data_IF_487536718367
#
_entry.id   IF_487536718367
#
_cell.length_a   1.000
_cell.length_b   1.000
_cell.length_c   1.000
_cell.angle_alpha   90.00
_cell.angle_beta   90.00
_cell.angle_gamma   90.00
#
_symmetry.space_group_name_H-M   'P 1'
#
loop_
_entity.id
_entity.type
_entity.pdbx_description
1 polymer ?
#
# COMPACT_ATOMS: atom_id res chain seq x y z
N UNK A 1 -5.84 24.14 -13.33
CA UNK A 1 -4.80 23.09 -12.55
C UNK A 1 -4.98 21.71 -12.38
N UNK A 2 -5.33 20.88 -13.16
CA UNK A 2 -5.66 19.55 -12.29
C UNK A 2 -4.91 19.12 -10.64
N UNK A 3 -5.86 18.56 -10.08
CA UNK A 3 -5.58 18.22 -8.74
C UNK A 3 -4.62 17.07 -9.03
N UNK A 4 -3.59 17.28 -7.98
CA UNK A 4 -2.79 15.95 -8.58
C UNK A 4 -3.02 15.04 -7.51
N UNK A 5 -2.73 12.97 -7.99
CA UNK A 5 -3.46 12.32 -6.79
C UNK A 5 -2.67 12.18 -5.34
N UNK A 6 -3.50 12.22 -4.28
CA UNK A 6 -3.18 12.47 -3.08
C UNK A 6 -2.18 11.06 -2.56
N UNK A 7 -1.23 11.03 -1.73
CA UNK A 7 -0.57 10.25 -1.11
C UNK A 7 -1.64 9.59 -0.50
N UNK A 8 -1.72 8.37 -0.34
CA UNK A 8 -2.60 7.35 0.43
C UNK A 8 -1.61 6.32 1.08
N UNK A 9 -2.65 5.70 2.70
CA UNK A 9 -1.89 5.52 3.35
C UNK A 9 -2.76 3.85 3.35
N UNK A 10 -2.33 3.08 3.48
CA UNK A 10 -2.77 1.32 3.48
C UNK A 10 -3.42 1.41 4.60
N UNK A 11 -4.48 0.36 5.10
CA UNK A 11 -4.88 -0.17 6.36
C UNK A 11 -5.55 -1.02 6.42
N UNK A 12 -4.54 -2.25 6.92
CA UNK A 12 -4.96 -3.80 6.42
C UNK A 12 -5.57 -4.36 8.31
N UNK A 13 -6.61 -4.48 8.25
CA UNK A 13 -6.81 -4.81 9.59
C UNK A 13 -7.42 -6.83 9.48
N UNK A 14 -7.16 -6.77 10.85
CA UNK A 14 -7.08 -8.37 10.45
C UNK A 14 -8.25 -8.62 10.66
N UNK A 15 -8.70 -10.20 10.48
CA UNK A 15 -9.86 -10.55 10.26
C UNK A 15 -10.73 -10.62 11.62
N UNK A 16 -10.12 -11.38 12.69
CA UNK A 16 -10.23 -11.91 13.81
C UNK A 16 -11.83 -12.07 13.87
N UNK A 17 -12.01 -12.80 13.12
CA UNK A 17 -13.85 -13.14 13.22
C UNK A 17 -14.44 -13.56 14.59
N UNK A 18 -13.69 -14.82 15.28
CA UNK A 18 -14.03 -15.00 16.15
C UNK A 18 -14.11 -14.46 18.02
N UNK A 19 -13.31 -13.30 17.76
CA UNK A 19 -12.90 -12.20 19.16
C UNK A 19 -13.39 -11.05 18.80
N UNK A 20 -14.06 -10.11 20.02
CA UNK A 20 -14.00 -9.21 19.91
C UNK A 20 -13.21 -8.00 19.47
N UNK A 21 -12.22 -7.84 19.60
CA UNK A 21 -10.93 -7.34 18.97
C UNK A 21 -10.68 -7.41 17.57
N UNK A 22 -11.06 -8.50 17.39
CA UNK A 22 -10.88 -8.53 15.95
C UNK A 22 -12.18 -8.04 15.13
N UNK A 23 -13.35 -7.42 15.71
CA UNK A 23 -14.42 -6.90 15.43
C UNK A 23 -13.78 -4.98 15.39
N UNK A 24 -13.28 -4.92 16.80
CA UNK A 24 -12.50 -3.70 17.28
C UNK A 24 -11.52 -3.21 15.84
N UNK A 25 -10.72 -4.02 15.26
CA UNK A 25 -9.74 -3.47 14.56
C UNK A 25 -10.47 -3.27 12.95
N UNK A 26 -11.67 -3.80 12.60
CA UNK A 26 -12.11 -3.58 11.32
C UNK A 26 -13.38 -2.38 11.81
N UNK A 27 -13.97 -2.31 12.81
CA UNK A 27 -14.83 -1.16 13.16
C UNK A 27 -13.97 -0.11 12.80
N UNK A 28 -12.95 0.03 13.53
CA UNK A 28 -11.61 1.22 13.99
C UNK A 28 -11.31 1.40 12.21
N UNK A 29 -10.63 0.33 11.61
CA UNK A 29 -10.56 0.93 10.27
C UNK A 29 -11.30 1.32 9.49
N UNK A 30 -12.46 0.66 9.38
CA UNK A 30 -13.72 1.52 8.73
C UNK A 30 -13.99 3.25 9.02
N UNK A 31 -14.04 3.13 10.15
CA UNK A 31 -14.14 4.61 10.80
C UNK A 31 -12.49 5.31 10.25
N UNK A 32 -11.89 5.09 10.19
CA UNK A 32 -10.64 6.18 9.62
C UNK A 32 -11.23 6.23 7.95
N UNK A 33 -11.25 4.83 7.36
CA UNK A 33 -11.67 5.30 6.44
C UNK A 33 -12.79 5.79 5.83
N UNK A 34 -13.84 6.02 6.58
CA UNK A 34 -15.57 6.70 6.05
C UNK A 34 -15.45 8.13 6.80
N UNK A 35 -14.97 8.43 7.88
CA UNK A 35 -15.12 9.50 8.55
C UNK A 35 -13.85 10.31 9.00
N UNK A 36 -12.71 9.82 9.31
CA UNK A 36 -11.75 10.50 9.88
C UNK A 36 -10.82 10.88 8.61
N UNK A 37 -10.43 10.15 7.82
CA UNK A 37 -9.68 10.46 6.91
C UNK A 37 -9.97 9.76 5.37
N UNK A 38 -11.24 10.02 4.53
CA UNK A 38 -11.21 9.30 3.65
C UNK A 38 -10.75 9.28 2.37
N UNK A 39 -10.20 10.67 2.57
CA UNK A 39 -9.31 11.58 1.14
C UNK A 39 -8.10 10.75 0.97
N UNK A 40 -7.41 10.25 2.65
CA UNK A 40 -5.78 10.23 2.67
C UNK A 40 -5.96 8.25 2.98
N UNK A 41 -6.77 7.36 2.73
CA UNK A 41 -6.33 6.60 3.45
C UNK A 41 -6.70 5.39 2.41
N UNK A 42 -6.74 4.33 2.68
CA UNK A 42 -7.63 2.85 1.46
C UNK A 42 -7.72 1.47 2.68
N UNK A 43 -8.30 0.86 2.45
CA UNK A 43 -8.70 -0.32 3.31
C UNK A 43 -8.03 -1.45 2.65
N UNK A 44 -7.12 -2.49 3.04
CA UNK A 44 -6.79 -4.08 2.53
C UNK A 44 -7.27 -5.26 3.19
N UNK A 45 -7.76 -5.75 2.51
CA UNK A 45 -8.80 -7.04 2.26
C UNK A 45 -7.91 -8.00 2.83
N UNK A 46 -7.18 -8.32 4.26
CA UNK A 46 -6.85 -9.28 4.60
C UNK A 46 -6.52 -10.84 4.01
N UNK A 47 -8.30 -11.07 3.81
CA UNK A 47 -8.22 -12.32 2.99
C UNK A 47 -7.52 -12.24 2.17
N UNK A 48 -8.17 -11.43 1.01
CA UNK A 48 -7.72 -11.19 -0.73
C UNK A 48 -6.28 -11.04 -0.66
N UNK A 49 -5.26 -10.78 0.63
CA UNK A 49 -4.23 -10.23 0.36
C UNK A 49 -3.53 -11.37 0.58
N UNK A 50 -4.09 -12.20 1.57
CA UNK A 50 -3.29 -13.64 1.67
C UNK A 50 -3.83 -14.82 0.65
N UNK A 51 -4.80 -14.37 0.04
CA UNK A 51 -5.37 -15.27 -1.07
C UNK A 51 -4.39 -15.11 -2.42
N UNK A 52 -3.38 -14.33 -2.60
CA UNK A 52 -3.24 -13.69 -3.46
C UNK A 52 -3.35 -12.48 -4.56
N UNK A 53 -4.07 -11.29 -3.72
CA UNK A 53 -4.23 -10.28 -4.50
C UNK A 53 -3.48 -9.61 -5.20
N UNK A 54 -2.88 -9.90 -6.13
CA UNK A 54 -1.70 -8.54 -6.70
C UNK A 54 -1.55 -7.25 -6.54
N UNK A 55 -3.14 -6.54 -6.23
CA UNK A 55 -3.10 -5.14 -6.13
C UNK A 55 -2.58 -4.64 -4.66
N UNK A 56 -3.41 -5.44 -4.02
CA UNK A 56 -3.28 -5.01 -2.50
C UNK A 56 -1.81 -4.87 -1.92
N UNK A 57 -1.32 -6.31 -2.77
CA UNK A 57 -0.11 -6.46 -2.40
C UNK A 57 1.19 -5.42 -2.67
N UNK A 58 0.87 -5.60 -4.03
CA UNK A 58 1.42 -4.16 -4.63
C UNK A 58 1.20 -2.80 -3.62
N UNK A 59 0.23 -2.22 -3.62
CA UNK A 59 -0.10 -1.54 -2.95
C UNK A 59 1.04 -1.40 -1.65
N UNK A 60 0.81 -2.35 -0.98
CA UNK A 60 1.59 -2.28 0.51
C UNK A 60 2.72 -2.28 0.67
N UNK A 61 3.20 -2.74 -1.29
CA UNK A 61 5.19 -2.70 -1.17
C UNK A 61 5.16 -1.43 -1.59
N UNK A 62 4.53 -0.53 -2.03
CA UNK A 62 5.03 0.79 -2.83
C UNK A 62 4.33 2.04 -1.96
N UNK A 63 3.26 1.55 -1.15
CA UNK A 63 2.99 2.69 -0.16
C UNK A 63 2.69 2.52 1.65
N UNK A 64 2.73 3.57 2.23
CA UNK A 64 2.94 2.86 3.34
C UNK A 64 1.68 2.48 3.77
N UNK A 65 2.23 1.50 4.57
CA UNK A 65 0.92 0.27 5.33
C UNK A 65 0.72 0.49 7.04
N UNK A 66 -0.42 0.70 7.72
CA UNK A 66 -0.20 0.37 8.90
C UNK A 66 -1.36 -0.74 9.13
N UNK A 67 -0.27 -1.95 9.43
CA UNK A 67 -1.37 -3.09 10.38
C UNK A 67 -1.73 -3.12 11.51
N UNK A 68 -3.15 -3.48 11.35
CA UNK A 68 -4.32 -3.12 12.65
C UNK A 68 -4.65 -4.72 13.23
N UNK A 69 -4.22 -5.34 14.42
CA UNK A 69 -4.23 -6.41 14.86
C UNK A 69 -5.16 -6.92 16.27
N UNK A 70 -5.71 -7.45 16.13
CA UNK A 70 -6.74 -7.79 17.22
C UNK A 70 -6.10 -8.21 19.01
N UNK A 71 -4.96 -9.03 18.34
CA UNK A 71 -4.11 -9.81 19.45
C UNK A 71 -2.18 -10.10 18.87
N UNK A 72 -1.72 -10.14 19.36
CA UNK A 72 -0.03 -10.80 19.46
C UNK A 72 0.17 -11.51 18.57
N UNK A 73 -0.75 -12.48 17.61
CA UNK A 73 -0.68 -13.17 17.03
C UNK A 73 -0.24 -12.37 15.69
N UNK A 74 -0.30 -11.13 15.34
CA UNK A 74 -0.48 -10.07 14.72
C UNK A 74 -0.78 -10.65 12.97
N UNK A 75 -1.54 -11.15 13.06
CA UNK A 75 -2.12 -12.23 11.61
C UNK A 75 -1.81 -10.83 10.28
N UNK A 76 -2.21 -9.30 10.64
CA UNK A 76 -2.27 -8.62 9.70
C UNK A 76 -0.55 -7.92 8.88
N UNK A 77 0.11 -7.82 10.46
CA UNK A 77 0.90 -7.22 10.31
C UNK A 77 2.45 -8.60 9.79
N UNK A 78 1.97 -9.24 9.91
CA UNK A 78 3.13 -10.68 9.76
C UNK A 78 2.87 -10.77 8.10
N UNK A 79 1.49 -10.85 7.54
CA UNK A 79 1.09 -11.36 6.11
C UNK A 79 2.01 -10.11 5.26
N UNK A 80 1.41 -8.67 5.84
CA UNK A 80 2.34 -7.67 5.04
C UNK A 80 3.63 -7.91 4.84
N UNK A 81 3.91 -8.16 6.26
CA UNK A 81 5.79 -8.19 6.20
C UNK A 81 5.87 -9.62 5.42
N UNK A 82 5.26 -10.41 5.21
CA UNK A 82 5.74 -11.85 4.16
C UNK A 82 5.56 -11.08 2.62
N UNK A 83 4.84 -11.08 2.52
CA UNK A 83 4.07 -10.07 0.87
C UNK A 83 4.50 -9.29 0.20
N UNK A 84 4.33 -8.13 0.89
CA UNK A 84 4.58 -6.46 0.60
C UNK A 84 5.63 -5.76 1.48
N UNK A 85 6.55 -6.51 2.42
CA UNK A 85 7.69 -5.84 3.32
C UNK A 85 7.16 -5.25 4.80
N UNK A 86 8.25 -4.79 5.41
CA UNK A 86 7.56 -4.65 6.29
C UNK A 86 6.51 -3.28 6.49
N UNK A 87 5.27 -3.71 7.36
CA UNK A 87 4.35 -2.23 7.60
C UNK A 87 5.30 -1.32 8.22
N UNK A 88 4.76 -0.22 8.23
CA UNK A 88 5.12 1.80 7.74
C UNK A 88 4.76 1.76 9.53
N UNK A 89 3.69 1.21 10.30
CA UNK A 89 3.29 0.82 11.72
C UNK A 89 2.79 -0.42 12.54
N UNK A 90 2.59 -1.03 13.32
CA UNK A 90 1.26 -1.71 13.62
C UNK A 90 0.72 -1.23 15.20
N UNK A 91 -0.40 -1.85 15.17
CA UNK A 91 -1.22 -1.32 16.34
C UNK A 91 -1.61 -3.02 16.56
N UNK A 92 -1.61 -3.08 18.11
CA UNK A 92 -2.56 -4.37 18.75
C UNK A 92 -3.47 -3.74 19.85
N UNK A 93 -5.27 -4.20 19.21
CA UNK A 93 -5.96 -3.62 20.01
C UNK A 93 -5.89 -3.67 21.37
N UNK A 94 -5.44 -5.27 22.20
CA UNK A 94 -5.17 -5.69 23.34
C UNK A 94 -4.53 -4.45 24.06
N UNK A 95 -2.91 -4.32 23.28
CA UNK A 95 -2.27 -3.05 23.90
C UNK A 95 -2.97 -1.90 23.99
N UNK A 96 -3.58 -1.08 23.55
CA UNK A 96 -4.03 -0.06 23.45
C UNK A 96 -5.65 -0.19 24.19
N UNK A 97 -6.21 -1.16 24.81
CA UNK A 97 -6.84 -1.60 25.73
C UNK A 97 -6.49 -1.74 27.12
N UNK A 98 -5.08 -2.37 27.40
CA UNK A 98 -4.39 -2.03 28.57
C UNK A 98 -3.36 -0.84 28.44
N UNK A 99 -2.82 0.24 27.56
CA UNK A 99 -2.51 1.21 27.92
C UNK A 99 -3.31 2.21 28.49
N UNK A 100 -4.57 2.27 28.08
CA UNK A 100 -5.47 3.22 28.14
C UNK A 100 -6.80 2.72 29.36
N UNK A 101 -6.44 1.55 30.17
CA UNK A 101 -7.18 1.17 30.91
C UNK A 101 -8.36 1.16 30.56
N UNK A 102 -9.01 0.62 29.37
CA UNK A 102 -9.93 -0.16 29.23
C UNK A 102 -10.54 -1.42 29.57
N UNK A 103 -11.93 -1.51 29.82
CA UNK A 103 -12.76 -2.43 30.05
C UNK A 103 -12.49 -3.47 28.78
N UNK A 104 -12.41 -4.64 29.14
CA UNK A 104 -12.34 -5.78 27.96
C UNK A 104 -13.72 -5.72 27.00
N UNK A 105 -13.33 -5.23 25.73
CA UNK A 105 -14.16 -5.71 24.52
C UNK A 105 -14.80 -6.78 24.64
N UNK A 106 -16.38 -6.74 24.44
CA UNK A 106 -17.41 -8.06 24.21
C UNK A 106 -18.19 -7.89 23.02
N UNK A 107 -18.52 -9.46 22.41
CA UNK A 107 -19.78 -9.59 21.53
C UNK A 107 -18.68 -9.26 20.26
N UNK A 108 -18.38 -10.21 19.41
CA UNK A 108 -17.85 -10.39 18.14
C UNK A 108 -18.89 -9.62 17.32
N UNK A 109 -20.22 -10.04 17.22
CA UNK A 109 -21.43 -9.27 15.99
C UNK A 109 -21.16 -7.55 16.42
N UNK A 110 -21.80 -7.66 17.60
CA UNK A 110 -22.17 -6.49 18.39
C UNK A 110 -21.45 -6.38 19.70
N UNK A 111 -20.28 -5.27 19.58
CA UNK A 111 -19.50 -4.80 20.53
C UNK A 111 -20.68 -4.05 21.92
N UNK A 112 -20.11 -4.38 22.70
CA UNK A 112 -20.78 -3.99 24.30
C UNK A 112 -19.71 -2.19 24.42
N UNK A 113 -20.92 -1.63 25.14
CA UNK A 113 -19.99 -0.07 25.49
C UNK A 113 -17.91 -0.11 25.77
N UNK A 114 -17.76 -1.31 25.79
CA UNK A 114 -16.25 -1.20 26.51
C UNK A 114 -15.63 -1.36 25.22
N UNK A 115 -16.35 -2.21 24.06
CA UNK A 115 -15.87 -2.89 22.47
C UNK A 115 -15.56 -1.64 21.66
N UNK A 116 -16.84 -0.68 21.97
CA UNK A 116 -17.12 0.58 21.47
C UNK A 116 -16.06 1.52 21.66
N UNK A 117 -15.89 1.82 23.08
CA UNK A 117 -14.77 2.51 23.47
C UNK A 117 -13.39 2.20 22.74
N UNK A 118 -13.19 1.11 22.67
CA UNK A 118 -11.63 0.56 22.10
C UNK A 118 -11.47 0.60 20.67
N UNK A 119 -12.93 0.73 19.82
CA UNK A 119 -13.12 1.24 18.39
C UNK A 119 -12.87 2.77 18.70
N UNK A 120 -13.40 3.71 19.33
CA UNK A 120 -13.03 4.85 19.04
C UNK A 120 -11.18 5.63 19.49
N UNK A 121 -10.57 4.63 20.43
CA UNK A 121 -9.34 4.71 21.01
C UNK A 121 -8.24 4.16 20.03
N UNK A 122 -8.83 3.21 19.07
CA UNK A 122 -7.62 2.73 18.06
C UNK A 122 -8.02 3.24 16.88
N UNK A 123 -9.20 3.70 16.57
CA UNK A 123 -9.36 4.68 15.30
C UNK A 123 -8.89 5.90 15.37
N UNK A 124 -8.70 6.54 16.76
CA UNK A 124 -7.98 7.77 16.65
C UNK A 124 -6.22 7.78 16.71
N UNK A 125 -5.98 6.87 17.17
CA UNK A 125 -4.67 6.06 17.16
C UNK A 125 -4.03 5.66 15.53
N UNK A 126 -4.63 5.33 15.30
CA UNK A 126 -4.74 4.93 13.16
C UNK A 126 -4.65 6.21 12.80
N UNK A 127 -5.61 7.28 12.97
CA UNK A 127 -5.83 8.10 12.43
C UNK A 127 -4.35 9.02 12.52
N UNK A 128 -3.82 9.30 13.85
CA UNK A 128 -2.71 9.94 14.28
C UNK A 128 -1.48 9.18 13.23
N UNK A 129 -1.52 8.11 13.24
CA UNK A 129 -0.02 7.40 12.36
C UNK A 129 -0.57 7.52 10.93
N UNK A 130 -1.86 7.46 10.17
CA UNK A 130 -1.75 7.90 8.84
C UNK A 130 -1.50 9.41 8.89
N UNK A 131 -2.09 10.66 9.55
CA UNK A 131 -1.59 11.96 9.73
C UNK A 131 0.20 12.08 9.53
N UNK A 132 0.65 11.09 10.31
CA UNK A 132 2.63 10.89 10.34
C UNK A 132 3.06 10.64 9.17
N UNK A 133 2.66 9.71 8.49
CA UNK A 133 3.22 8.90 7.20
C UNK A 133 2.62 9.46 6.29
N UNK A 134 2.09 10.58 5.86
CA UNK A 134 1.01 11.52 5.02
C UNK A 134 1.94 12.75 4.90
N UNK A 135 2.34 12.78 6.55
CA UNK A 135 3.19 14.35 6.65
C UNK A 135 4.75 13.81 6.45
N UNK A 136 5.07 12.61 6.44
CA UNK A 136 6.78 12.73 6.52
C UNK A 136 6.79 11.34 4.66
N UNK A 137 8.94 11.38 4.49
CA UNK A 137 9.05 10.40 3.90
C UNK A 137 8.94 8.82 4.14
N UNK A 138 8.35 8.01 3.62
CA UNK A 138 8.97 6.56 4.16
C UNK A 138 9.32 5.74 3.83
N UNK A 139 10.59 4.65 4.50
CA UNK A 139 11.65 3.84 3.89
C UNK A 139 10.95 2.30 3.99
N UNK A 140 10.74 2.36 2.40
CA UNK A 140 9.91 1.02 1.81
C UNK A 140 10.74 -0.05 3.07
N UNK A 141 11.89 -0.08 2.38
CA UNK A 141 12.63 -1.45 3.22
C UNK A 141 13.10 -1.44 4.65
N UNK A 142 12.89 -0.20 5.57
CA UNK A 142 13.00 -0.85 6.93
C UNK A 142 11.52 -0.13 7.52
N UNK A 143 10.53 0.19 6.61
CA UNK A 143 9.36 0.02 7.52
C UNK A 143 9.60 1.20 8.80
N UNK A 144 10.81 2.59 8.17
CA UNK A 144 10.75 3.71 9.33
C UNK A 144 10.22 4.70 8.12
N UNK A 145 10.56 6.08 9.21
CA UNK A 145 9.95 7.12 8.34
C UNK A 145 11.39 7.88 8.16
N UNK A 146 11.38 8.42 7.74
CA UNK A 146 12.59 8.99 7.28
C UNK A 146 12.81 10.97 7.02
N UNK A 147 13.70 11.72 6.68
CA UNK A 147 13.72 13.22 6.43
C UNK A 147 13.81 13.23 5.34
N UNK A 148 13.53 13.61 4.67
CA UNK A 148 12.89 14.51 3.67
C UNK A 148 14.19 14.33 2.01
N UNK A 149 13.48 13.96 1.02
CA UNK A 149 13.95 14.34 -0.26
C UNK A 149 12.84 14.34 -1.13
N UNK A 150 12.28 15.56 -1.65
CA UNK A 150 11.25 15.41 -2.53
C UNK A 150 11.35 14.81 -4.33
N UNK A 151 10.29 14.07 -4.75
CA UNK A 151 10.39 13.25 -5.63
C UNK A 151 8.99 13.52 -7.15
N UNK A 152 9.25 13.76 -7.83
CA UNK A 152 8.46 14.45 -8.98
C UNK A 152 7.50 13.13 -9.66
N UNK A 153 5.61 13.50 -9.73
CA UNK A 153 4.63 13.65 -10.67
C UNK A 153 4.94 12.17 -11.88
N UNK A 154 3.95 11.58 -11.34
CA UNK A 154 3.41 10.72 -12.97
C UNK A 154 2.05 10.41 -12.96
N UNK A 155 1.57 10.93 -13.85
CA UNK A 155 0.17 10.91 -14.43
C UNK A 155 -1.04 10.06 -14.48
N UNK A 156 -2.63 9.71 -14.21
CA UNK A 156 -3.00 9.10 -13.76
C UNK A 156 -4.32 9.02 -15.27
N UNK A 157 -4.40 6.98 -15.48
CA UNK A 157 -6.00 6.82 -15.44
C UNK A 157 -5.79 5.74 -14.28
N UNK A 158 -7.52 5.28 -14.18
CA UNK A 158 -7.40 4.12 -13.24
C UNK A 158 -7.53 3.20 -13.61
N UNK A 159 -7.46 1.69 -12.92
CA UNK A 159 -8.38 0.58 -13.68
C UNK A 159 -8.90 0.17 -12.03
N UNK A 160 -10.17 0.73 -11.59
CA UNK A 160 -11.00 0.52 -10.13
C UNK A 160 -11.66 -0.65 -9.98
N UNK A 161 -11.00 -0.91 -8.78
CA UNK A 161 -11.42 -1.81 -8.28
C UNK A 161 -13.09 -1.23 -7.52
N UNK A 162 -13.76 -1.88 -6.85
CA UNK A 162 -15.26 -1.50 -6.48
C UNK A 162 -14.97 -0.08 -5.44
N UNK A 163 -14.29 -0.19 -4.74
CA UNK A 163 -13.49 0.56 -3.51
C UNK A 163 -12.50 1.99 -4.19
N UNK A 164 -12.33 2.47 -5.30
CA UNK A 164 -11.82 3.61 -5.60
C UNK A 164 -10.58 3.91 -5.34
N UNK A 165 -9.80 2.69 -5.13
CA UNK A 165 -8.02 2.75 -4.80
C UNK A 165 -7.05 2.74 -5.45
N UNK A 166 -7.44 3.62 -6.94
CA UNK A 166 -6.23 2.84 -8.03
C UNK A 166 -4.94 2.87 -7.62
N UNK A 167 -4.82 1.91 -8.10
CA UNK A 167 -2.72 1.89 -8.39
C UNK A 167 -2.53 2.66 -9.89
N UNK A 168 -1.86 3.04 -9.70
CA UNK A 168 -1.11 3.82 -10.68
C UNK A 168 -0.98 2.67 -12.25
N UNK A 169 -1.70 3.00 -13.07
CA UNK A 169 -1.73 2.24 -14.34
C UNK A 169 -1.10 3.25 -15.35
N UNK A 170 -0.48 2.24 -16.29
CA UNK A 170 0.58 3.00 -17.31
C UNK A 170 0.01 2.30 -18.31
N UNK A 171 -0.44 2.93 -19.60
CA UNK A 171 -0.81 2.40 -20.85
C UNK A 171 0.39 2.59 -21.54
N UNK A 172 1.11 1.50 -22.39
CA UNK A 172 2.48 0.75 -23.05
C UNK A 172 2.45 0.55 -24.49
N UNK A 173 3.24 0.93 -25.30
CA UNK A 173 2.78 0.21 -26.78
C UNK A 173 4.11 -0.77 -26.14
N UNK A 174 3.23 -1.89 -26.85
CA UNK A 174 4.25 -3.48 -26.80
C UNK A 174 3.54 -3.84 -28.67
N UNK A 175 4.77 -3.85 -29.20
CA UNK A 175 4.40 -4.74 -30.43
C UNK A 175 3.65 -4.48 -31.14
N UNK A 176 3.11 -2.60 -30.88
CA UNK A 176 2.17 -1.66 -31.83
C UNK A 176 0.89 -2.04 -31.35
N UNK A 177 0.54 -2.72 -29.71
CA UNK A 177 -0.42 -2.98 -29.12
C UNK A 177 -0.55 -2.13 -27.51
N UNK A 178 -1.79 -1.30 -27.21
CA UNK A 178 -1.26 -0.83 -25.96
C UNK A 178 -2.00 -1.98 -24.75
N UNK A 179 -0.60 -1.85 -23.81
CA UNK A 179 -1.09 -2.90 -22.96
C UNK A 179 -1.54 -2.25 -21.92
N UNK A 180 -2.35 -2.20 -20.59
CA UNK A 180 -1.88 -1.68 -19.32
C UNK A 180 -1.60 -2.44 -18.36
N UNK A 181 -0.64 -1.72 -17.48
CA UNK A 181 0.60 -2.38 -16.75
C UNK A 181 0.09 -1.61 -15.52
N UNK A 182 -0.25 -2.14 -14.47
CA UNK A 182 0.01 -1.34 -12.93
C UNK A 182 1.13 -1.30 -12.21
N UNK A 183 1.41 -0.14 -11.50
CA UNK A 183 2.49 -0.11 -10.37
C UNK A 183 3.86 0.35 -11.30
N UNK A 184 3.80 0.47 -12.84
CA UNK A 184 4.49 1.09 -13.18
C UNK A 184 5.85 2.38 -12.62
N UNK A 185 4.66 3.47 -12.49
CA UNK A 185 5.55 4.43 -11.76
C UNK A 185 6.24 4.25 -10.74
N UNK A 186 5.80 3.20 -9.15
CA UNK A 186 6.79 2.98 -8.41
C UNK A 186 7.91 2.30 -8.60
N UNK A 187 7.62 1.21 -9.59
CA UNK A 187 8.60 0.64 -9.72
C UNK A 187 9.79 1.34 -10.76
N UNK A 188 9.83 2.29 -11.44
CA UNK A 188 10.48 3.19 -11.98
C UNK A 188 11.50 4.30 -10.97
N UNK A 189 10.43 4.79 -10.08
CA UNK A 189 11.25 5.47 -8.73
C UNK A 189 11.92 4.60 -7.66
N UNK A 190 11.70 3.33 -7.51
CA UNK A 190 12.37 2.28 -7.00
C UNK A 190 14.39 2.09 -8.04
N UNK A 191 13.89 2.21 -9.20
CA UNK A 191 15.24 1.66 -10.22
C UNK A 191 15.85 3.04 -9.75
N UNK A 192 15.00 3.91 -10.03
CA UNK A 192 16.14 5.30 -10.07
C UNK A 192 16.77 5.92 -8.84
N UNK A 193 15.92 5.78 -7.88
CA UNK A 193 16.53 5.85 -6.21
C UNK A 193 17.63 4.74 -6.17
N UNK A 194 17.73 3.74 -6.87
CA UNK A 194 18.62 2.38 -6.71
C UNK A 194 20.08 2.70 -7.31
N UNK A 195 19.88 4.20 -8.22
CA UNK A 195 20.93 4.24 -9.23
C UNK A 195 21.12 3.90 -10.29
N UNK A 196 19.88 3.09 -10.66
CA UNK A 196 20.09 1.87 -12.17
C UNK A 196 20.05 2.58 -13.32
N UNK A 197 20.74 2.40 -14.38
CA UNK A 197 21.18 3.60 -15.61
C UNK A 197 20.20 2.65 -16.88
N UNK A 198 19.53 3.21 -17.81
CA UNK A 198 18.77 2.16 -18.71
C UNK A 198 19.72 1.50 -19.52
N UNK A 199 19.98 0.26 -19.84
CA UNK A 199 20.95 -0.07 -20.51
C UNK A 199 20.52 -2.15 -20.45
N UNK A 200 21.18 -3.01 -21.38
CA UNK A 200 20.71 -4.33 -21.91
C UNK A 200 20.93 -5.24 -20.41
N UNK A 201 21.26 -4.80 -19.46
CA UNK A 201 21.29 -5.57 -18.03
C UNK A 201 20.25 -5.48 -17.31
N UNK A 202 19.18 -4.08 -17.27
CA UNK A 202 18.45 -3.78 -16.69
C UNK A 202 17.06 -4.50 -17.53
N UNK A 203 16.57 -4.65 -18.76
CA UNK A 203 15.50 -4.68 -19.03
C UNK A 203 15.24 -5.90 -18.30
N UNK A 204 15.59 -7.48 -18.31
CA UNK A 204 15.76 -8.56 -17.29
C UNK A 204 15.02 -8.44 -16.04
N UNK A 205 15.93 -7.51 -15.17
CA UNK A 205 15.50 -7.23 -13.91
C UNK A 205 14.24 -6.43 -14.03
N UNK A 206 13.98 -5.51 -14.70
CA UNK A 206 12.75 -4.45 -15.00
C UNK A 206 11.55 -5.39 -15.06
N UNK A 207 11.79 -6.69 -15.66
CA UNK A 207 10.94 -7.35 -16.63
C UNK A 207 10.56 -8.12 -15.46
N UNK A 208 11.13 -8.94 -14.76
CA UNK A 208 11.15 -9.66 -13.73
C UNK A 208 10.55 -9.08 -12.27
N UNK A 209 10.82 -7.64 -12.24
CA UNK A 209 9.66 -7.03 -10.95
C UNK A 209 8.26 -6.60 -11.71
N UNK A 210 8.21 -6.20 -13.13
CA UNK A 210 7.31 -5.76 -13.40
C UNK A 210 6.01 -6.95 -13.53
N UNK A 211 6.37 -8.41 -13.69
CA UNK A 211 5.48 -9.44 -14.09
C UNK A 211 5.04 -9.95 -12.61
N UNK A 212 5.91 -9.50 -11.38
CA UNK A 212 4.83 -9.65 -10.13
C UNK A 212 3.31 -9.01 -9.94
N UNK A 213 3.33 -8.61 -10.58
CA UNK A 213 2.28 -7.71 -10.35
C UNK A 213 1.26 -7.68 -11.94
N UNK A 214 1.84 -7.96 -13.10
CA UNK A 214 1.50 -8.01 -14.32
C UNK A 214 1.35 -9.21 -15.29
N UNK A 215 0.54 -9.85 -15.85
CA UNK A 215 0.72 -10.84 -16.47
C UNK A 215 1.31 -10.15 -17.92
N UNK A 216 2.57 -10.90 -17.75
CA UNK A 216 3.06 -11.50 -19.14
C UNK A 216 2.87 -12.44 -20.10
N UNK A 217 2.40 -12.37 -21.42
CA UNK A 217 2.06 -13.79 -21.81
C UNK A 217 3.50 -14.33 -22.38
N UNK A 218 3.52 -15.86 -22.39
CA UNK A 218 4.67 -16.29 -22.64
C UNK A 218 5.19 -16.21 -24.38
N UNK A 219 6.39 -15.92 -24.60
CA UNK A 219 6.91 -15.69 -25.88
C UNK A 219 6.75 -14.11 -26.46
N UNK A 220 6.53 -13.34 -25.11
CA UNK A 220 6.38 -11.60 -25.36
C UNK A 220 7.53 -10.87 -24.72
N UNK A 221 8.21 -11.85 -23.86
CA UNK A 221 9.33 -10.94 -22.96
C UNK A 221 10.14 -10.04 -23.06
N UNK A 222 10.79 -10.38 -24.64
CA UNK A 222 11.64 -9.62 -25.42
C UNK A 222 10.98 -8.37 -25.36
N UNK A 223 9.48 -8.38 -26.35
CA UNK A 223 9.13 -7.26 -26.31
C UNK A 223 8.55 -6.23 -25.33
N UNK A 224 8.26 -7.16 -24.27
CA UNK A 224 7.93 -5.91 -23.34
C UNK A 224 9.31 -5.82 -22.58
N UNK A 225 10.29 -6.06 -22.43
CA UNK A 225 11.82 -5.59 -22.04
C UNK A 225 11.95 -4.72 -22.55
N UNK A 226 11.90 -4.79 -23.84
CA UNK A 226 12.48 -3.35 -24.71
C UNK A 226 11.82 -1.84 -24.10
N UNK A 227 10.16 -2.65 -24.54
CA UNK A 227 9.11 -1.39 -24.24
C UNK A 227 9.38 -0.61 -22.54
N UNK A 228 9.28 -1.93 -21.78
CA UNK A 228 9.85 -1.39 -20.48
C UNK A 228 11.18 -0.25 -20.23
N UNK A 229 12.00 -0.96 -20.94
CA UNK A 229 13.09 -0.32 -20.88
C UNK A 229 13.47 0.90 -21.55
N UNK A 230 13.22 1.41 -22.62
CA UNK A 230 12.39 2.51 -23.30
C UNK A 230 11.59 4.12 -22.07
N UNK A 231 10.42 3.36 -21.59
CA UNK A 231 9.37 4.10 -20.82
C UNK A 231 10.12 4.56 -19.71
N UNK A 232 11.63 3.48 -19.03
CA UNK A 232 12.14 3.57 -17.93
C UNK A 232 13.23 4.86 -18.28
N UNK A 233 13.97 4.43 -19.27
CA UNK A 233 14.75 5.55 -20.02
C UNK A 233 14.13 7.24 -19.81
N UNK A 234 12.75 7.11 -20.28
CA UNK A 234 12.41 8.48 -20.75
C UNK A 234 11.62 9.18 -19.59
N UNK A 235 11.86 8.23 -18.35
CA UNK A 235 11.24 8.32 -16.60
C UNK A 235 12.70 9.14 -16.15
N UNK A 236 13.82 8.30 -16.52
CA UNK A 236 14.94 9.01 -16.26
C UNK A 236 15.30 10.69 -16.62
N UNK A 237 14.79 10.51 -17.46
CA UNK A 237 15.66 12.11 -18.64
C UNK A 237 14.35 12.75 -18.05
N UNK A 238 13.11 12.24 -17.68
CA UNK A 238 12.51 13.80 -17.17
C UNK A 238 12.85 14.08 -15.49
N UNK A 239 13.39 12.92 -15.05
CA UNK A 239 13.87 13.36 -13.71
C UNK A 239 15.09 14.75 -13.52
N UNK A 240 15.99 14.33 -14.15
CA UNK A 240 17.39 15.12 -14.93
C UNK A 240 16.69 16.33 -14.87
N UNK A 241 15.48 16.61 -15.80
CA UNK A 241 15.31 18.30 -15.97
C UNK A 241 14.14 18.76 -14.73
N UNK A 242 13.77 18.03 -14.17
CA UNK A 242 13.10 18.83 -13.09
C UNK A 242 14.29 18.58 -11.69
N UNK A 243 15.21 18.23 -11.74
CA UNK A 243 16.38 18.43 -10.74
C UNK A 243 17.48 19.80 -10.37
#
# INVERSE_FOLDING_TARGET
MPDLPKKKVGIVACSGEEMPEGTVTRLAALRVLEELRPDATVTICLPLFLAGGEGDRAFARFYPTVAVDGCELRCAARATEMYSGKPAASLVVTDIVAEQGLERPQGCRRLNAAGRAAVEATAERLAGLVDTLLGQPWDRRRGAVMAVTEQPQVEAVEATCACGSGIPITRLAVNGRVVTLIALPPIFEQFHQAGKQPGDGLARELLETVRIYNPIPAGEEAAYAEALLREYAAFCAQKERTS
#
